data_IF_466232569081
#
_entry.id   IF_466232569081
#
_cell.length_a   1.000
_cell.length_b   1.000
_cell.length_c   1.000
_cell.angle_alpha   90.00
_cell.angle_beta   90.00
_cell.angle_gamma   90.00
#
_symmetry.space_group_name_H-M   'P 1'
#
loop_
_entity.id
_entity.type
_entity.pdbx_description
1 polymer ?
#
# COMPACT_ATOMS: atom_id res chain seq x y z
N UNK A 1 12.89 13.42 19.36
CA UNK A 1 11.68 13.97 19.82
C UNK A 1 10.80 13.56 18.82
N UNK A 2 9.61 12.69 19.61
CA UNK A 2 8.34 11.74 18.74
C UNK A 2 7.46 13.01 18.57
N UNK A 3 6.67 12.54 17.21
CA UNK A 3 5.52 13.18 16.76
C UNK A 3 4.39 13.26 18.06
N UNK A 4 4.21 14.52 18.70
CA UNK A 4 3.33 14.76 19.25
C UNK A 4 1.62 13.71 18.58
N UNK A 5 0.83 13.36 19.74
CA UNK A 5 -0.03 12.53 19.36
C UNK A 5 -1.30 13.15 19.32
N UNK A 6 -1.35 13.74 19.07
CA UNK A 6 -2.20 15.18 17.86
C UNK A 6 -1.84 15.13 17.14
N UNK A 7 -0.83 15.36 16.22
CA UNK A 7 -0.05 15.63 15.38
C UNK A 7 -0.59 14.62 14.61
N UNK A 8 -0.18 13.24 14.78
CA UNK A 8 0.01 11.90 14.24
C UNK A 8 -1.73 11.25 14.14
N UNK A 9 -2.07 11.81 15.13
CA UNK A 9 -4.21 11.74 15.22
C UNK A 9 -4.40 12.19 13.53
N UNK A 10 -4.12 13.67 13.83
CA UNK A 10 -5.13 14.49 12.49
C UNK A 10 -4.18 13.90 11.21
N UNK A 11 -2.72 13.53 10.84
CA UNK A 11 -2.10 13.22 9.56
C UNK A 11 -3.00 11.53 9.38
N UNK A 12 -2.94 10.94 10.36
CA UNK A 12 -3.38 9.21 9.62
C UNK A 12 -5.12 9.23 9.60
N UNK A 13 -6.00 10.38 10.39
CA UNK A 13 -7.28 10.65 10.24
C UNK A 13 -7.71 11.25 8.77
N UNK A 14 -6.85 12.18 8.28
CA UNK A 14 -6.99 13.03 6.86
C UNK A 14 -6.44 11.98 5.93
N UNK A 15 -5.31 11.31 6.38
CA UNK A 15 -5.56 10.05 4.64
C UNK A 15 -5.86 8.81 4.99
N UNK A 16 -6.65 7.99 5.86
CA UNK A 16 -7.53 7.52 6.43
C UNK A 16 -8.65 7.07 5.46
N UNK A 17 -9.52 7.77 5.70
CA UNK A 17 -10.28 8.46 5.28
C UNK A 17 -10.47 8.26 3.99
N UNK A 18 -10.10 9.30 2.67
CA UNK A 18 -9.66 9.20 1.40
C UNK A 18 -9.35 8.26 1.12
N UNK A 19 -8.16 6.87 1.63
CA UNK A 19 -7.80 6.01 1.40
C UNK A 19 -8.91 4.89 1.18
N UNK A 20 -9.01 4.87 2.27
CA UNK A 20 -10.80 3.46 2.10
C UNK A 20 -11.15 3.93 1.03
N UNK A 21 -11.88 5.28 0.78
CA UNK A 21 -12.53 5.61 -0.33
C UNK A 21 -11.76 5.01 -1.93
N UNK A 22 -10.83 5.67 -1.64
CA UNK A 22 -9.92 4.99 -3.18
C UNK A 22 -9.65 3.19 -3.25
N UNK A 23 -9.13 2.44 -1.81
CA UNK A 23 -9.04 1.12 -1.87
C UNK A 23 -10.62 0.82 -2.12
N UNK A 24 -11.73 1.03 -1.56
CA UNK A 24 -12.74 0.19 -2.21
C UNK A 24 -13.37 0.67 -3.62
N UNK A 25 -13.29 1.67 -3.88
CA UNK A 25 -12.93 2.21 -5.48
C UNK A 25 -12.59 1.49 -6.32
N UNK A 26 -10.87 1.12 -6.29
CA UNK A 26 -10.24 0.07 -6.75
C UNK A 26 -10.59 -1.19 -6.79
N UNK A 27 -10.83 -1.82 -6.00
CA UNK A 27 -11.33 -3.34 -5.47
C UNK A 27 -12.73 -3.71 -6.31
N UNK A 28 -13.74 -2.43 -6.38
CA UNK A 28 -14.93 -2.37 -6.74
C UNK A 28 -14.46 -2.83 -8.18
N UNK A 29 -13.29 -1.67 -8.84
CA UNK A 29 -13.30 -1.71 -9.92
C UNK A 29 -12.60 -2.98 -10.83
N UNK A 30 -12.02 -3.48 -10.29
CA UNK A 30 -10.99 -4.61 -10.36
C UNK A 30 -12.00 -6.02 -10.45
N UNK A 31 -12.06 -6.01 -9.10
CA UNK A 31 -13.26 -7.13 -8.92
C UNK A 31 -14.57 -7.16 -10.39
N UNK A 32 -15.30 -6.43 -10.78
CA UNK A 32 -16.49 -6.00 -11.54
C UNK A 32 -15.85 -5.72 -13.26
N UNK A 33 -14.87 -4.79 -13.65
CA UNK A 33 -14.03 -5.31 -14.93
C UNK A 33 -13.63 -6.11 -14.91
N UNK A 34 -14.34 -7.55 -16.25
CA UNK A 34 -14.01 -8.24 -16.09
C UNK A 34 -12.56 -8.34 -17.26
N UNK A 35 -12.48 -7.32 -17.93
CA UNK A 35 -11.09 -6.65 -18.43
C UNK A 35 -10.01 -6.72 -17.81
N UNK A 36 -10.56 -6.13 -16.76
CA UNK A 36 -9.26 -5.57 -15.59
C UNK A 36 -8.76 -7.00 -14.73
N UNK A 37 -9.94 -7.82 -14.46
CA UNK A 37 -9.72 -8.88 -13.46
C UNK A 37 -9.11 -10.01 -14.20
N UNK A 38 -9.59 -10.11 -15.81
CA UNK A 38 -8.20 -10.94 -16.17
C UNK A 38 -6.85 -10.96 -16.70
N UNK A 39 -6.15 -9.40 -16.19
CA UNK A 39 -4.96 -8.96 -16.54
C UNK A 39 -4.12 -9.21 -15.61
N UNK A 40 -2.90 -10.53 -15.69
CA UNK A 40 -2.33 -11.13 -14.48
C UNK A 40 -1.73 -10.27 -13.52
N UNK A 41 -1.34 -9.33 -13.83
CA UNK A 41 -0.92 -8.31 -12.98
C UNK A 41 -1.30 -7.22 -12.14
N UNK A 42 -2.91 -7.67 -12.06
CA UNK A 42 -4.05 -6.59 -11.42
C UNK A 42 -4.19 -7.30 -10.27
N UNK A 43 -3.92 -9.00 -10.35
CA UNK A 43 -4.47 -9.82 -9.12
C UNK A 43 -3.48 -9.36 -8.56
N UNK A 44 -2.39 -9.52 -8.22
CA UNK A 44 -1.69 -9.12 -7.06
C UNK A 44 -1.20 -7.79 -6.54
N UNK A 45 -1.81 -6.56 -7.02
CA UNK A 45 -2.83 -5.25 -6.65
C UNK A 45 -4.02 -6.04 -6.20
N UNK A 46 -4.58 -6.78 -6.65
CA UNK A 46 -6.49 -6.78 -5.89
C UNK A 46 -5.83 -7.95 -4.42
N UNK A 47 -4.74 -8.03 -4.32
CA UNK A 47 -5.11 -8.99 -2.92
C UNK A 47 -4.27 -7.58 -2.07
N UNK A 48 -3.33 -7.10 -2.53
CA UNK A 48 -2.55 -6.06 -2.03
C UNK A 48 -4.08 -5.12 -1.57
N UNK A 49 -4.33 -4.83 -2.61
CA UNK A 49 -5.74 -4.30 -1.67
C UNK A 49 -6.65 -4.63 -0.77
N UNK A 50 -6.94 -5.84 -0.73
CA UNK A 50 -7.78 -6.68 0.32
C UNK A 50 -6.57 -6.71 1.54
N UNK A 51 -5.75 -7.06 1.65
CA UNK A 51 -4.95 -6.73 2.57
C UNK A 51 -5.11 -5.50 3.37
N UNK A 52 -4.39 -4.30 2.42
CA UNK A 52 -4.78 -2.90 2.61
C UNK A 52 -5.80 -2.43 3.34
N UNK A 53 -6.96 -2.67 2.72
CA UNK A 53 -7.86 -2.53 3.50
C UNK A 53 -8.19 -3.19 4.96
N UNK A 54 -8.21 -3.94 4.90
CA UNK A 54 -8.43 -4.87 6.21
C UNK A 54 -7.52 -4.97 6.67
N UNK A 55 -6.34 -3.80 6.70
CA UNK A 55 -5.35 -3.53 7.82
C UNK A 55 -5.60 -2.03 8.01
N UNK A 56 -6.35 -1.10 7.00
CA UNK A 56 -7.35 0.29 7.31
C UNK A 56 -7.78 0.19 8.26
N UNK A 57 -9.00 -0.88 8.16
CA UNK A 57 -9.94 -1.47 9.38
C UNK A 57 -9.98 -1.91 10.52
N UNK A 58 -8.36 -2.54 10.55
CA UNK A 58 -8.39 -2.83 12.10
C UNK A 58 -7.14 -1.95 12.65
N UNK A 59 -6.36 -2.34 12.26
CA UNK A 59 -4.75 -1.99 13.04
C UNK A 59 -4.54 0.06 12.65
N UNK A 60 -5.36 0.35 11.76
CA UNK A 60 -4.59 2.02 11.42
C UNK A 60 -5.62 2.55 12.60
N UNK A 61 -7.08 2.15 12.80
CA UNK A 61 -8.07 2.87 13.14
C UNK A 61 -7.55 2.17 14.93
N UNK A 62 -7.25 1.10 14.77
CA UNK A 62 -6.75 0.65 16.87
C UNK A 62 -5.46 2.03 17.01
N UNK A 63 -4.78 2.35 16.06
CA UNK A 63 -3.27 3.14 16.31
C UNK A 63 -4.03 4.90 16.35
N UNK A 64 -5.09 5.80 15.54
CA UNK A 64 -5.83 6.74 15.72
C UNK A 64 -6.37 6.21 16.95
N UNK A 65 -6.94 5.72 17.83
CA UNK A 65 -7.78 5.61 18.54
C UNK A 65 -6.71 5.90 19.58
N UNK A 66 -5.74 4.94 20.28
CA UNK A 66 -4.52 5.07 21.17
C UNK A 66 -4.00 6.46 20.66
N UNK A 67 -3.87 6.92 19.64
CA UNK A 67 -3.27 8.61 19.49
C UNK A 67 -4.37 9.61 20.13
N UNK A 68 -5.12 9.35 19.94
CA UNK A 68 -6.03 10.12 20.61
C UNK A 68 -6.14 10.30 22.10
N UNK A 69 -6.30 8.71 22.75
CA UNK A 69 -6.73 9.14 23.88
C UNK A 69 -5.08 8.41 24.81
N UNK A 70 -3.93 7.83 24.03
CA UNK A 70 -3.19 7.49 24.61
C UNK A 70 -3.40 5.85 25.55
N UNK A 71 -4.51 5.56 25.40
CA UNK A 71 -4.60 4.27 26.34
C UNK A 71 -5.63 2.94 24.79
N UNK A 72 -5.08 2.11 24.76
CA UNK A 72 -5.22 1.19 23.97
C UNK A 72 -6.91 1.07 24.18
N UNK A 73 -7.73 0.18 22.84
CA UNK A 73 -9.12 0.01 22.76
C UNK A 73 -9.63 -0.62 24.01
N UNK A 74 -8.95 -2.10 24.47
CA UNK A 74 -9.17 -2.86 25.13
C UNK A 74 -7.74 -2.70 26.28
N UNK A 75 -7.69 -2.90 27.56
CA UNK A 75 -6.58 -3.17 28.04
C UNK A 75 -6.76 -5.21 28.90
N UNK A 76 -7.01 -5.67 27.76
CA UNK A 76 -6.50 -7.28 27.93
C UNK A 76 -5.73 -7.57 26.96
N UNK A 77 -4.86 -8.64 27.24
CA UNK A 77 -3.84 -10.01 27.14
C UNK A 77 -3.87 -9.97 25.97
N UNK A 78 -5.46 -10.65 25.92
CA UNK A 78 -5.78 -11.11 24.26
C UNK A 78 -5.74 -10.31 23.07
N UNK A 79 -6.54 -8.74 23.39
CA UNK A 79 -6.51 -7.91 22.29
C UNK A 79 -5.42 -7.42 22.14
N UNK A 80 -4.29 -7.20 23.12
CA UNK A 80 -2.90 -6.57 22.31
C UNK A 80 -2.40 -7.71 21.59
N UNK A 81 -2.19 -9.28 22.00
CA UNK A 81 -1.68 -10.37 21.58
C UNK A 81 -2.20 -10.50 19.81
N UNK A 82 -3.32 -10.19 19.28
CA UNK A 82 -4.47 -9.71 18.47
C UNK A 82 -3.99 -8.45 17.61
N UNK A 83 -3.95 -7.17 18.58
CA UNK A 83 -3.15 -6.18 17.25
C UNK A 83 -1.70 -6.41 16.85
N UNK A 84 -1.08 -7.16 17.49
CA UNK A 84 0.74 -6.91 17.46
C UNK A 84 0.45 -8.26 16.02
N UNK A 85 0.01 -9.35 16.09
CA UNK A 85 -0.39 -10.07 15.33
C UNK A 85 -1.01 -9.59 14.16
N UNK A 86 -2.24 -9.27 14.09
CA UNK A 86 -2.43 -8.32 12.78
C UNK A 86 -1.37 -7.05 12.38
N UNK A 87 -0.92 -6.64 12.93
CA UNK A 87 0.01 -5.18 12.52
C UNK A 87 1.23 -5.78 11.64
N UNK A 88 1.60 -6.67 12.71
CA UNK A 88 3.07 -7.62 11.84
C UNK A 88 2.66 -8.54 10.83
N UNK A 89 1.13 -9.38 10.83
CA UNK A 89 1.13 -10.18 10.18
C UNK A 89 0.78 -9.64 8.71
N UNK A 90 -0.14 -8.48 8.97
CA UNK A 90 -0.96 -7.57 7.89
C UNK A 90 0.30 -6.81 7.28
N UNK A 91 1.00 -6.67 7.74
CA UNK A 91 2.15 -5.39 7.19
C UNK A 91 3.49 -5.83 6.64
N UNK A 92 3.76 -7.44 6.90
CA UNK A 92 4.83 -8.25 6.13
C UNK A 92 4.07 -8.69 5.20
N UNK A 93 3.04 -8.82 5.28
CA UNK A 93 1.80 -9.25 3.89
C UNK A 93 2.07 -8.41 2.77
N UNK A 94 1.69 -7.14 3.00
CA UNK A 94 2.08 -6.38 2.34
C UNK A 94 3.34 -6.60 1.23
N UNK A 95 4.19 -5.91 2.33
CA UNK A 95 5.29 -5.64 2.04
C UNK A 95 6.04 -7.31 0.88
N UNK A 96 5.75 -8.65 1.14
CA UNK A 96 6.24 -9.55 0.35
C UNK A 96 5.29 -9.72 -1.05
N UNK A 97 4.30 -9.31 -0.83
CA UNK A 97 3.43 -8.99 -1.93
C UNK A 97 3.79 -7.96 -2.74
N UNK A 98 4.47 -7.01 -2.31
CA UNK A 98 5.05 -5.84 -2.57
C UNK A 98 6.62 -6.43 -4.18
N UNK A 99 7.16 -6.92 -3.27
CA UNK A 99 8.76 -7.39 -3.38
C UNK A 99 8.41 -8.48 -4.61
N UNK A 100 6.82 -9.38 -4.97
CA UNK A 100 6.46 -9.93 -5.47
C UNK A 100 6.23 -9.52 -6.72
N UNK A 101 4.82 -8.39 -6.79
CA UNK A 101 4.91 -7.41 -7.71
C UNK A 101 5.95 -6.81 -8.41
N UNK A 102 7.25 -6.38 -7.78
CA UNK A 102 8.39 -6.03 -8.74
C UNK A 102 9.07 -7.14 -9.58
N UNK A 103 9.33 -8.64 -8.68
CA UNK A 103 9.56 -9.55 -9.78
C UNK A 103 8.72 -9.91 -10.80
N UNK A 104 7.31 -10.23 -10.28
CA UNK A 104 6.14 -11.17 -11.10
C UNK A 104 6.39 -9.42 -12.62
N UNK A 105 6.52 -8.44 -12.62
CA UNK A 105 6.70 -7.58 -13.34
C UNK A 105 7.70 -7.43 -14.52
N UNK A 106 8.94 -7.83 -13.96
CA UNK A 106 10.13 -8.04 -14.72
C UNK A 106 9.72 -9.33 -15.82
N UNK A 107 9.15 -10.54 -15.02
CA UNK A 107 8.66 -11.60 -15.78
C UNK A 107 8.37 -11.64 -16.90
N UNK A 108 6.55 -10.44 -16.48
CA UNK A 108 5.41 -10.35 -17.22
C UNK A 108 6.49 -9.26 -18.64
N UNK A 109 7.12 -8.59 -18.49
CA UNK A 109 7.75 -7.61 -19.20
C UNK A 109 8.96 -8.41 -20.62
N UNK A 110 9.75 -9.25 -19.55
CA UNK A 110 10.73 -9.51 -20.53
C UNK A 110 10.86 -10.74 -21.23
N UNK A 111 9.82 -12.05 -20.12
CA UNK A 111 9.80 -13.11 -20.30
C UNK A 111 8.41 -13.55 -20.58
N UNK A 112 7.76 -13.02 -21.45
CA UNK A 112 6.37 -13.57 -21.66
C UNK A 112 5.91 -15.13 -21.56
N UNK A 113 7.08 -15.77 -22.87
CA UNK A 113 6.92 -17.12 -22.92
C UNK A 113 6.91 -18.16 -21.41
N UNK A 114 7.57 -17.22 -20.60
CA UNK A 114 7.68 -18.25 -19.37
C UNK A 114 6.35 -18.20 -18.55
N UNK A 115 5.16 -17.23 -19.04
CA UNK A 115 3.74 -17.74 -18.77
C UNK A 115 2.86 -18.03 -19.91
N UNK A 116 3.61 -18.89 -21.13
CA UNK A 116 2.49 -18.84 -21.88
C UNK A 116 1.69 -20.34 -21.30
N UNK A 117 2.19 -21.41 -21.14
CA UNK A 117 1.26 -22.54 -20.23
C UNK A 117 0.56 -22.52 -18.81
N UNK A 118 -0.42 -23.41 -18.42
CA UNK A 118 -1.30 -23.04 -17.39
C UNK A 118 -0.58 -23.26 -16.22
N UNK A 119 0.77 -24.88 -16.23
CA UNK A 119 1.29 -25.14 -15.21
C UNK A 119 2.07 -23.71 -14.77
N UNK A 120 3.24 -23.28 -15.92
CA UNK A 120 3.72 -22.56 -15.30
C UNK A 120 3.45 -21.03 -14.83
N UNK A 121 2.33 -20.70 -15.68
CA UNK A 121 1.54 -19.88 -15.19
C UNK A 121 0.94 -19.88 -13.30
N UNK A 122 0.46 -21.15 -12.99
CA UNK A 122 0.12 -21.57 -11.45
C UNK A 122 1.42 -21.65 -10.71
N UNK A 123 2.69 -21.69 -11.20
CA UNK A 123 4.08 -21.76 -10.35
C UNK A 123 4.74 -20.43 -10.41
N UNK A 124 4.58 -19.74 -11.43
CA UNK A 124 5.09 -18.55 -11.41
C UNK A 124 3.97 -17.29 -10.98
N UNK A 125 2.95 -17.18 -10.75
CA UNK A 125 2.18 -16.19 -10.47
C UNK A 125 1.04 -16.74 -9.19
N UNK A 126 0.18 -17.99 -9.48
CA UNK A 126 -0.36 -17.77 -8.47
C UNK A 126 0.27 -18.60 -6.96
N UNK A 127 1.10 -19.79 -6.90
CA UNK A 127 1.77 -19.97 -6.13
C UNK A 127 2.17 -19.30 -5.19
N UNK A 128 3.40 -18.16 -5.53
CA UNK A 128 3.95 -17.02 -4.71
C UNK A 128 2.86 -16.16 -4.16
N UNK A 129 1.72 -15.79 -4.73
CA UNK A 129 0.54 -15.06 -4.46
C UNK A 129 0.11 -15.84 -2.94
N UNK A 130 -0.34 -16.90 -3.33
CA UNK A 130 -0.76 -17.71 -1.78
C UNK A 130 0.31 -17.91 -0.49
N UNK A 131 1.78 -18.18 -1.26
CA UNK A 131 2.86 -18.21 0.16
C UNK A 131 2.61 -16.94 0.39
N UNK A 132 2.65 -16.04 0.09
CA UNK A 132 2.94 -14.49 0.61
C UNK A 132 2.05 -14.21 0.93
N UNK A 133 0.72 -14.44 1.03
CA UNK A 133 -0.50 -14.18 1.45
C UNK A 133 -0.78 -14.95 2.88
N UNK A 134 -0.12 -16.52 2.92
CA UNK A 134 -0.12 -17.42 4.15
C UNK A 134 0.99 -16.71 5.16
N UNK A 135 2.01 -17.06 4.69
CA UNK A 135 3.35 -17.60 5.22
C UNK A 135 3.39 -16.08 6.44
N UNK A 136 2.98 -15.01 6.10
CA UNK A 136 3.94 -13.85 7.06
C UNK A 136 2.31 -14.35 8.69
N UNK A 137 1.24 -15.07 8.54
CA UNK A 137 0.14 -15.17 9.66
C UNK A 137 0.62 -16.31 10.09
N UNK A 138 1.21 -17.80 9.34
CA UNK A 138 1.36 -18.89 10.47
C UNK A 138 2.60 -18.26 10.83
N UNK A 139 3.87 -17.59 10.72
CA UNK A 139 5.00 -17.22 11.04
C UNK A 139 4.45 -16.55 12.38
N UNK A 140 3.93 -14.85 12.12
CA UNK A 140 3.43 -14.73 13.63
C UNK A 140 2.29 -15.43 14.62
N UNK A 141 1.53 -16.00 14.12
CA UNK A 141 0.57 -17.07 14.77
C UNK A 141 1.44 -17.58 15.55
N UNK A 142 2.71 -18.62 15.30
CA UNK A 142 3.56 -19.14 16.33
C UNK A 142 4.62 -18.24 16.84
N UNK A 143 4.78 -16.99 16.67
CA UNK A 143 5.98 -16.22 17.46
C UNK A 143 5.29 -15.33 18.51
N UNK A 144 3.51 -15.29 18.48
CA UNK A 144 3.30 -14.45 19.39
C UNK A 144 1.72 -15.59 20.05
N UNK A 145 1.53 -16.17 19.91
CA UNK A 145 0.51 -17.34 20.35
C UNK A 145 1.40 -18.71 21.04
N UNK A 146 2.04 -19.07 20.34
CA UNK A 146 2.94 -20.22 20.91
C UNK A 146 4.53 -20.14 21.25
N UNK A 147 5.61 -19.38 21.53
CA UNK A 147 6.83 -19.10 21.52
C UNK A 147 6.67 -18.35 23.41
N UNK A 148 6.55 -19.34 23.98
CA UNK A 148 6.52 -18.41 25.31
C UNK A 148 7.18 -16.70 25.79
N UNK A 149 6.66 -15.80 26.61
CA UNK A 149 6.95 -14.67 26.46
C UNK A 149 6.96 -13.79 27.75
N UNK A 150 7.42 -13.61 28.95
CA UNK A 150 7.53 -13.37 29.87
C UNK A 150 7.57 -11.72 29.94
N UNK A 151 7.29 -10.99 29.16
CA UNK A 151 7.21 -9.61 28.84
C UNK A 151 6.01 -8.91 29.51
N UNK A 152 5.59 -8.11 30.57
CA UNK A 152 4.12 -7.97 30.54
C UNK A 152 4.10 -6.97 29.78
N UNK A 153 2.77 -6.99 29.59
CA UNK A 153 1.81 -6.12 28.41
C UNK A 153 1.56 -4.61 29.44
N UNK A 154 2.42 -3.60 29.06
CA UNK A 154 2.17 -2.06 28.81
C UNK A 154 1.06 -1.64 28.28
N UNK A 155 0.15 -1.64 28.78
CA UNK A 155 -1.09 -0.55 28.21
C UNK A 155 -1.27 0.75 27.75
N UNK A 156 -0.43 1.80 28.35
CA UNK A 156 -0.16 2.62 28.01
C UNK A 156 1.15 3.11 27.17
N UNK A 157 1.63 1.91 26.26
CA UNK A 157 2.12 2.10 24.94
C UNK A 157 1.26 1.36 24.24
N UNK A 158 1.98 2.03 22.97
CA UNK A 158 1.25 1.55 21.59
C UNK A 158 1.60 0.25 20.98
N UNK A 159 0.45 -0.78 20.80
CA UNK A 159 0.66 -2.14 20.39
C UNK A 159 1.12 -3.04 21.73
N UNK A 160 0.71 -2.47 23.09
CA UNK A 160 1.24 -2.63 24.51
C UNK A 160 2.21 -3.43 25.26
N UNK A 161 3.05 -2.38 23.87
CA UNK A 161 4.65 -2.84 24.09
C UNK A 161 5.19 -3.81 23.94
N UNK A 162 4.07 -5.15 23.20
CA UNK A 162 4.71 -6.50 23.89
C UNK A 162 5.60 -7.45 22.67
N UNK A 163 5.80 -6.24 21.20
CA UNK A 163 6.49 -6.78 20.56
C UNK A 163 8.39 -6.93 20.76
N UNK A 164 8.53 -6.51 22.08
CA UNK A 164 9.96 -6.79 22.05
C UNK A 164 10.29 -8.44 22.62
N UNK A 165 9.01 -9.20 22.52
CA UNK A 165 9.55 -10.77 22.36
C UNK A 165 9.73 -11.16 21.22
N UNK A 166 9.70 -10.53 20.43
CA UNK A 166 10.21 -10.82 18.97
C UNK A 166 11.79 -10.84 18.85
N UNK A 167 12.74 -9.62 19.60
CA UNK A 167 14.07 -9.48 20.32
C UNK A 167 14.21 -10.29 21.34
N UNK A 168 13.13 -11.02 22.22
CA UNK A 168 14.40 -12.16 22.97
C UNK A 168 14.74 -13.45 22.10
N UNK A 169 14.11 -13.62 21.55
CA UNK A 169 15.36 -14.72 20.61
C UNK A 169 15.98 -14.21 19.68
N UNK A 170 17.00 -14.58 19.33
CA UNK A 170 17.74 -13.99 18.40
C UNK A 170 17.55 -14.11 17.00
N UNK A 171 17.59 -15.28 17.24
CA UNK A 171 17.08 -16.11 15.81
C UNK A 171 15.97 -16.25 15.58
N UNK A 172 14.99 -15.93 15.98
CA UNK A 172 13.09 -15.25 15.54
C UNK A 172 13.74 -13.69 14.50
N UNK A 173 14.47 -13.23 15.89
CA UNK A 173 14.10 -11.66 15.26
C UNK A 173 14.97 -11.12 14.15
N UNK A 174 16.31 -12.67 14.01
CA UNK A 174 17.07 -11.98 13.07
C UNK A 174 17.02 -12.20 11.92
N UNK A 175 15.56 -13.71 12.10
CA UNK A 175 14.68 -14.41 10.88
C UNK A 175 13.81 -13.21 10.19
N UNK A 176 13.27 -12.55 11.38
CA UNK A 176 12.14 -11.53 10.98
C UNK A 176 12.75 -10.19 10.47
N UNK A 177 13.80 -10.02 10.64
CA UNK A 177 14.56 -9.00 10.41
C UNK A 177 14.82 -8.70 8.93
N UNK A 178 15.58 -10.36 8.35
CA UNK A 178 16.22 -10.26 7.04
C UNK A 178 15.25 -10.61 6.30
N UNK A 179 14.31 -11.99 6.59
CA UNK A 179 13.65 -12.40 5.65
C UNK A 179 12.41 -11.61 5.63
N UNK A 180 11.52 -11.19 6.42
CA UNK A 180 10.55 -10.31 6.34
C UNK A 180 10.51 -9.13 5.74
N UNK A 181 11.53 -8.50 6.54
CA UNK A 181 12.09 -6.63 5.89
C UNK A 181 13.25 -6.76 4.67
N UNK A 182 14.45 -7.09 5.19
CA UNK A 182 15.23 -6.85 4.63
C UNK A 182 15.34 -7.09 3.20
N UNK A 183 15.04 -8.21 2.63
CA UNK A 183 15.68 -9.19 1.48
C UNK A 183 14.08 -8.15 0.47
N UNK A 184 12.91 -8.18 1.23
CA UNK A 184 11.85 -7.83 0.70
C UNK A 184 12.40 -6.65 0.16
N UNK A 185 12.13 -5.69 0.85
CA UNK A 185 12.94 -4.32 0.43
C UNK A 185 13.54 -4.09 -0.64
N UNK A 186 14.68 -4.79 -0.13
CA UNK A 186 16.02 -4.70 -1.29
C UNK A 186 15.76 -5.23 -2.30
N UNK A 187 14.98 -6.45 -2.52
CA UNK A 187 14.05 -6.84 -3.91
C UNK A 187 13.43 -5.94 -4.48
N UNK A 188 12.74 -5.56 -3.73
CA UNK A 188 11.74 -3.96 -4.41
C UNK A 188 12.52 -3.12 -5.35
N UNK A 189 13.46 -2.71 -4.63
CA UNK A 189 14.36 -1.51 -4.87
C UNK A 189 15.03 -2.15 -5.84
N UNK A 190 16.04 -3.51 -6.01
CA UNK A 190 16.99 -3.82 -6.71
C UNK A 190 16.23 -3.88 -8.18
N UNK A 191 15.23 -4.81 -8.44
CA UNK A 191 13.89 -4.80 -9.26
C UNK A 191 13.44 -3.24 -9.67
N UNK A 192 13.21 -2.67 -9.17
CA UNK A 192 12.33 -0.98 -9.61
C UNK A 192 13.40 -0.76 -10.40
N UNK A 193 14.68 -0.30 -9.47
CA UNK A 193 16.22 0.32 -10.11
C UNK A 193 15.75 -0.20 -11.67
N UNK A 194 16.18 -1.69 -11.71
CA UNK A 194 16.70 -2.44 -12.94
C UNK A 194 15.60 -2.05 -14.09
N UNK A 195 14.34 -2.17 -13.99
CA UNK A 195 12.87 -2.07 -14.41
C UNK A 195 13.05 -0.45 -15.53
N UNK A 196 13.59 0.38 -14.42
CA UNK A 196 13.82 1.90 -15.08
C UNK A 196 15.09 1.93 -16.16
N UNK A 197 16.22 1.27 -15.42
CA UNK A 197 17.26 1.51 -16.13
C UNK A 197 16.53 0.48 -18.17
N UNK A 198 16.09 -0.79 -17.86
CA UNK A 198 16.09 -1.62 -19.22
C UNK A 198 14.73 -0.71 -19.80
N UNK A 199 14.35 -0.54 -19.19
CA UNK A 199 12.88 0.17 -20.14
C UNK A 199 13.34 1.94 -20.86
N UNK A 200 14.09 2.71 -20.09
CA UNK A 200 15.01 3.37 -20.58
C UNK A 200 16.25 3.04 -21.46
N UNK A 201 16.58 1.99 -21.54
CA UNK A 201 17.45 1.30 -22.65
C UNK A 201 16.75 0.48 -23.81
N UNK A 202 15.69 0.51 -23.69
CA UNK A 202 14.66 -0.20 -24.90
C UNK A 202 13.83 1.32 -25.65
N UNK A 203 14.00 1.92 -24.90
CA UNK A 203 13.36 3.10 -25.46
C UNK A 203 14.22 3.87 -25.96
N UNK A 204 15.53 3.97 -26.06
CA UNK A 204 16.61 4.73 -26.94
C UNK A 204 16.78 3.29 -27.92
N UNK A 205 16.95 2.33 -27.46
CA UNK A 205 17.44 1.39 -29.12
C UNK A 205 16.20 1.34 -30.24
N UNK A 206 15.28 1.34 -29.56
CA UNK A 206 14.19 1.11 -30.28
C UNK A 206 13.22 2.00 -30.38
N UNK A 207 13.61 2.85 -31.66
CA UNK A 207 12.70 4.07 -32.16
C UNK A 207 11.70 3.78 -32.98
N UNK A 208 11.33 2.77 -32.99
CA UNK A 208 9.43 2.13 -33.41
C UNK A 208 8.15 2.42 -32.63
N UNK A 209 7.09 2.04 -32.67
CA UNK A 209 6.04 2.70 -31.91
C UNK A 209 5.33 1.24 -31.51
N UNK A 210 6.50 0.95 -30.39
CA UNK A 210 6.53 0.05 -29.17
C UNK A 210 5.24 0.55 -28.48
N UNK A 211 4.29 0.01 -27.99
CA UNK A 211 3.14 0.19 -26.44
C UNK A 211 3.98 0.79 -25.03
N UNK A 212 4.34 1.78 -25.21
CA UNK A 212 5.56 2.67 -24.87
C UNK A 212 4.21 2.84 -23.86
N UNK A 213 3.01 3.35 -24.04
CA UNK A 213 2.50 4.54 -23.19
C UNK A 213 1.82 2.97 -22.31
N UNK A 214 1.48 1.72 -22.83
CA UNK A 214 1.39 1.04 -21.73
C UNK A 214 2.07 0.40 -20.66
N UNK A 215 3.47 0.22 -20.90
CA UNK A 215 4.75 -0.18 -20.28
C UNK A 215 5.30 1.19 -19.34
N UNK A 216 5.41 2.32 -19.61
CA UNK A 216 5.43 3.30 -18.80
C UNK A 216 4.38 3.57 -17.56
N UNK A 217 3.32 3.63 -17.89
CA UNK A 217 1.75 4.06 -16.33
C UNK A 217 2.64 2.62 -15.59
N UNK A 218 2.56 1.76 -15.81
CA UNK A 218 2.87 0.56 -15.00
C UNK A 218 3.80 0.42 -14.83
N UNK A 219 5.02 0.92 -15.28
CA UNK A 219 6.56 0.85 -14.11
C UNK A 219 6.62 2.51 -13.55
N UNK A 220 5.62 2.94 -13.35
CA UNK A 220 5.57 4.32 -12.80
C UNK A 220 5.07 4.06 -11.54
N UNK A 221 3.98 3.25 -11.65
CA UNK A 221 3.10 2.26 -10.10
C UNK A 221 4.30 2.10 -9.53
N UNK A 222 5.34 0.91 -10.17
CA UNK A 222 6.06 0.24 -9.04
C UNK A 222 7.17 1.30 -8.62
N UNK A 223 7.79 1.96 -9.54
CA UNK A 223 8.92 3.18 -9.14
C UNK A 223 7.99 3.80 -7.89
N UNK A 224 6.71 4.49 -7.87
CA UNK A 224 6.21 5.41 -7.23
C UNK A 224 6.42 4.64 -5.92
N UNK A 225 5.50 3.52 -5.39
CA UNK A 225 5.57 2.72 -4.57
C UNK A 225 7.22 2.06 -4.37
N UNK A 226 7.84 2.28 -4.83
CA UNK A 226 9.35 1.33 -4.41
C UNK A 226 10.27 3.02 -3.54
N UNK A 227 9.77 4.02 -4.45
CA UNK A 227 10.25 5.41 -3.94
C UNK A 227 9.66 5.58 -2.52
N UNK A 228 8.05 4.98 -2.17
CA UNK A 228 7.48 5.74 -1.35
C UNK A 228 8.16 4.69 0.27
N UNK A 229 8.42 3.65 -0.38
CA UNK A 229 8.90 2.75 0.52
C UNK A 229 10.82 3.06 1.30
N UNK A 230 11.20 3.68 0.37
CA UNK A 230 12.75 4.20 0.23
C UNK A 230 12.63 5.57 0.93
N UNK A 231 11.67 6.20 1.00
CA UNK A 231 11.30 7.87 1.45
C UNK A 231 11.46 7.26 3.33
N UNK A 232 9.63 6.36 3.56
CA UNK A 232 9.34 6.21 4.52
C UNK A 232 9.79 5.06 5.49
N UNK A 233 10.23 4.08 4.75
CA UNK A 233 10.35 2.91 5.11
C UNK A 233 12.18 2.78 5.93
N UNK A 234 13.04 2.91 5.08
CA UNK A 234 14.29 2.70 5.17
C UNK A 234 14.96 3.44 6.21
N UNK A 235 14.60 4.87 6.71
CA UNK A 235 14.85 5.29 8.20
C UNK A 235 14.82 4.30 9.56
N UNK A 236 13.35 3.63 9.65
CA UNK A 236 13.40 2.73 10.79
C UNK A 236 14.06 1.44 10.42
N UNK A 237 14.19 0.61 9.42
CA UNK A 237 15.49 -0.07 9.10
C UNK A 237 16.43 0.03 9.05
N UNK A 238 17.87 1.20 8.83
CA UNK A 238 18.85 1.89 9.37
C UNK A 238 19.30 1.71 10.58
N UNK A 239 17.91 1.95 11.61
CA UNK A 239 17.84 2.09 13.02
C UNK A 239 17.71 0.65 13.32
N UNK A 240 16.52 -0.25 13.19
CA UNK A 240 16.56 -1.14 13.51
C UNK A 240 17.60 -2.33 13.24
N UNK A 241 18.32 -2.16 12.12
CA UNK A 241 19.80 -3.07 11.99
C UNK A 241 20.99 -2.50 12.91
N UNK A 242 20.94 -1.17 13.31
CA UNK A 242 22.03 -0.56 13.87
C UNK A 242 21.65 -1.02 15.53
N UNK A 243 20.70 -1.17 16.23
CA UNK A 243 20.45 -1.76 17.44
C UNK A 243 20.42 -3.39 17.30
N UNK A 244 20.50 -4.09 15.90
CA UNK A 244 20.30 -5.38 16.27
C UNK A 244 22.29 -5.63 16.21
N UNK A 245 22.93 -4.52 15.62
CA UNK A 245 24.61 -4.70 15.81
C UNK A 245 24.89 -3.74 17.07
N UNK A 246 24.15 -3.57 18.06
CA UNK A 246 24.57 -3.24 19.39
C UNK A 246 24.47 -2.17 19.15
N UNK A 247 24.01 -1.29 18.48
CA UNK A 247 23.64 0.45 19.15
C UNK A 247 22.54 0.58 20.23
N UNK A 248 23.04 1.08 20.98
CA UNK A 248 22.63 1.34 22.53
C UNK A 248 20.85 2.27 21.81
N UNK A 249 20.15 1.25 22.56
CA UNK A 249 18.68 1.84 22.55
C UNK A 249 18.33 3.10 22.77
N UNK A 250 18.97 4.03 23.71
CA UNK A 250 19.35 5.16 23.94
C UNK A 250 19.30 6.38 23.19
N UNK A 251 20.29 5.58 21.75
CA UNK A 251 20.38 6.74 20.61
C UNK A 251 19.34 6.66 20.15
N UNK A 252 19.01 7.95 19.92
CA UNK A 252 17.43 7.90 18.43
C UNK A 252 16.43 7.16 18.82
N UNK A 253 16.16 6.56 19.94
CA UNK A 253 14.82 6.14 20.59
C UNK A 253 13.57 6.98 19.74
N UNK A 254 13.50 8.11 19.97
CA UNK A 254 12.59 8.85 19.22
C UNK A 254 12.71 9.36 18.03
N UNK A 255 13.30 8.97 17.36
CA UNK A 255 13.13 8.93 15.86
C UNK A 255 12.90 7.42 15.01
N UNK A 256 13.18 6.25 16.05
CA UNK A 256 12.56 5.08 15.76
C UNK A 256 11.38 4.65 15.62
N UNK A 257 10.67 5.48 16.97
CA UNK A 257 9.50 5.83 17.17
C UNK A 257 8.59 6.54 15.77
N UNK A 258 9.24 7.97 15.42
CA UNK A 258 8.59 8.59 14.63
C UNK A 258 8.81 8.01 13.25
N UNK A 259 9.74 7.35 13.12
CA UNK A 259 10.12 6.34 11.75
C UNK A 259 9.26 5.58 11.48
N UNK A 260 9.34 4.10 12.86
CA UNK A 260 8.18 3.68 12.61
C UNK A 260 7.14 3.74 12.17
N UNK A 261 6.21 5.00 13.14
CA UNK A 261 4.91 5.59 12.93
C UNK A 261 4.88 5.98 10.91
N UNK A 262 5.75 6.70 10.51
CA UNK A 262 5.88 7.22 9.15
C UNK A 262 5.80 5.99 8.16
N UNK A 263 6.10 5.15 8.64
CA UNK A 263 5.95 3.92 7.78
C UNK A 263 4.79 3.27 7.53
N UNK A 264 3.59 3.56 8.52
CA UNK A 264 2.56 3.60 8.14
C UNK A 264 1.35 3.81 7.05
N UNK A 265 1.74 5.42 7.01
CA UNK A 265 1.99 6.28 6.04
C UNK A 265 1.97 5.18 4.16
N UNK A 266 2.74 4.45 4.40
CA UNK A 266 2.57 3.14 3.00
C UNK A 266 1.45 2.64 2.82
N UNK A 267 0.66 2.74 3.64
CA UNK A 267 0.03 1.56 3.61
C UNK A 267 -1.34 2.58 3.01
N UNK A 268 -1.71 3.40 3.97
CA UNK A 268 -2.11 4.84 3.42
C UNK A 268 -2.02 5.06 1.96
N UNK A 269 -1.06 5.00 1.04
CA UNK A 269 -0.95 5.71 0.01
C UNK A 269 -1.09 4.69 -1.38
N UNK A 270 -1.19 3.31 -1.02
CA UNK A 270 -1.26 2.18 -1.71
C UNK A 270 -2.15 2.62 -2.74
N UNK A 271 -3.56 2.98 -2.43
CA UNK A 271 -4.95 2.89 -2.62
C UNK A 271 -4.31 4.23 -4.02
N UNK A 272 -4.01 4.97 -2.97
CA UNK A 272 -3.67 6.50 -4.42
C UNK A 272 -2.40 6.10 -5.32
N UNK A 273 -1.81 5.47 -5.26
CA UNK A 273 -0.65 5.39 -6.23
C UNK A 273 -1.42 4.08 -7.23
N UNK A 274 -2.36 3.13 -6.80
CA UNK A 274 -2.91 2.34 -7.66
C UNK A 274 -4.11 3.07 -8.93
N UNK A 275 -5.00 3.96 -7.99
CA UNK A 275 -5.60 5.29 -9.18
C UNK A 275 -4.75 5.97 -10.07
N UNK A 276 -3.62 6.54 -9.46
CA UNK A 276 -2.78 7.48 -10.33
C UNK A 276 -2.19 6.87 -11.09
N UNK A 277 -2.06 5.26 -11.30
CA UNK A 277 -1.20 4.53 -12.16
C UNK A 277 -1.73 3.59 -12.95
N UNK A 278 -3.04 3.31 -12.66
CA UNK A 278 -4.32 2.62 -13.54
C UNK A 278 -4.82 3.52 -14.53
N UNK A 279 -4.53 3.48 -15.78
CA UNK A 279 -5.28 4.71 -16.62
C UNK A 279 -6.40 4.46 -16.95
N UNK A 280 -7.38 3.29 -16.72
CA UNK A 280 -8.26 2.73 -16.76
C UNK A 280 -9.19 2.86 -15.28
N UNK A 281 -8.72 3.07 -14.19
CA UNK A 281 -9.62 3.13 -13.30
C UNK A 281 -8.94 5.14 -13.00
N UNK A 282 -8.25 6.03 -13.83
CA UNK A 282 -8.24 7.33 -13.61
C UNK A 282 -9.23 7.72 -14.57
N UNK A 283 -9.64 6.71 -15.85
CA UNK A 283 -10.43 7.39 -16.69
C UNK A 283 -11.84 7.27 -15.71
N UNK A 284 -12.30 6.39 -15.79
CA UNK A 284 -13.21 5.98 -14.83
C UNK A 284 -13.41 7.46 -13.56
N UNK A 285 -12.26 7.64 -12.54
CA UNK A 285 -12.50 8.30 -11.64
C UNK A 285 -12.35 10.12 -12.27
N UNK A 286 -11.94 10.32 -13.70
CA UNK A 286 -11.96 11.67 -14.11
C UNK A 286 -13.55 11.85 -14.87
N UNK A 287 -14.33 10.64 -14.94
CA UNK A 287 -15.42 10.42 -15.32
C UNK A 287 -16.25 11.27 -14.50
N UNK A 288 -16.50 10.20 -13.68
CA UNK A 288 -17.42 10.68 -12.12
C UNK A 288 -17.42 11.86 -11.99
N UNK A 289 -16.12 12.43 -11.61
CA UNK A 289 -16.06 14.11 -11.26
C UNK A 289 -16.25 15.02 -11.95
N UNK A 290 -16.11 14.30 -13.25
CA UNK A 290 -16.82 15.57 -14.51
C UNK A 290 -18.23 15.26 -14.84
N UNK A 291 -19.14 14.82 -14.55
CA UNK A 291 -20.29 14.58 -15.01
C UNK A 291 -20.92 14.80 -14.08
N UNK A 292 -20.14 15.04 -12.18
CA UNK A 292 -20.50 15.96 -11.06
C UNK A 292 -20.48 17.50 -11.70
N UNK A 293 -19.56 17.79 -12.46
CA UNK A 293 -19.37 19.37 -12.78
C UNK A 293 -20.22 19.55 -13.91
N UNK A 294 -20.99 18.95 -14.87
CA UNK A 294 -22.04 19.36 -15.77
C UNK A 294 -23.43 19.42 -14.98
N UNK A 295 -23.29 18.25 -14.26
CA UNK A 295 -24.78 18.15 -13.60
C UNK A 295 -25.41 19.52 -12.38
N UNK A 296 -23.90 20.29 -12.18
CA UNK A 296 -24.29 21.57 -11.70
C UNK A 296 -24.53 22.67 -12.24
N UNK A 297 -24.21 22.61 -13.82
CA UNK A 297 -24.28 24.04 -14.69
C UNK A 297 -25.58 24.03 -15.26
N UNK A 298 -26.39 22.79 -15.31
CA UNK A 298 -27.47 22.65 -16.03
C UNK A 298 -29.02 23.70 -14.76
N UNK A 299 -28.91 23.87 -13.63
CA UNK A 299 -29.56 24.54 -12.77
C UNK A 299 -28.80 26.31 -12.97
N UNK A 300 -29.09 26.63 -13.96
CA UNK A 300 -28.85 28.27 -14.28
C UNK A 300 -30.84 28.62 -14.21
N UNK A 301 -31.03 29.75 -14.22
CA UNK A 301 -33.04 29.94 -14.52
C UNK A 301 -32.67 30.26 -15.72
N UNK A 302 -33.55 29.19 -16.10
CA UNK A 302 -34.32 29.11 -17.42
C UNK A 302 -34.31 30.23 -18.25
N UNK A 303 -33.38 31.32 -19.02
CA UNK A 303 -34.28 32.52 -19.43
C UNK A 303 -35.51 32.73 -19.70
N UNK A 304 -36.40 33.78 -19.26
CA UNK A 304 -38.28 33.56 -19.43
C UNK A 304 -37.60 34.15 -21.20
N UNK A 305 -38.53 33.29 -21.76
CA UNK A 305 -38.71 33.42 -23.37
C UNK A 305 -38.49 35.06 -23.54
N UNK A 306 -37.84 35.79 -24.10
CA UNK A 306 -37.62 37.29 -24.64
C UNK A 306 -39.07 36.90 -26.16
N UNK A 307 -40.19 37.41 -25.67
CA UNK A 307 -40.58 37.70 -26.46
C UNK A 307 -40.38 38.83 -27.54
N UNK A 308 -40.01 38.10 -28.62
CA UNK A 308 -39.43 38.79 -29.97
C UNK A 308 -40.85 39.44 -30.79
N UNK A 309 -41.07 41.04 -30.86
CA UNK A 309 -41.88 41.69 -31.08
C UNK A 309 -41.52 41.55 -32.68
N UNK A 310 -42.60 41.23 -33.78
CA UNK A 310 -42.05 41.38 -34.90
C UNK A 310 -42.88 42.90 -35.61
N UNK A 311 -41.58 43.52 -35.65
CA UNK A 311 -41.61 44.78 -36.62
C UNK A 311 -42.12 44.58 -37.90
N UNK A 312 -43.60 44.35 -37.82
CA UNK A 312 -43.92 44.11 -39.50
C UNK A 312 -43.28 45.62 -40.58
N UNK A 313 -42.64 45.28 -41.48
CA UNK A 313 -42.41 46.87 -42.26
C UNK A 313 -43.30 46.35 -43.61
N UNK A 314 -44.15 47.18 -44.02
CA UNK A 314 -44.98 47.61 -44.98
C UNK A 314 -43.71 47.79 -46.30
N UNK A 315 -44.12 47.27 -47.17
CA UNK A 315 -43.52 47.54 -48.49
C UNK A 315 -44.63 47.99 -49.91
N UNK A 316 -44.69 48.71 -50.13
CA UNK A 316 -45.54 49.66 -51.18
C UNK A 316 -45.60 48.42 -52.55
#
# INVERSE_FOLDING_TARGET
MSLPAVVTFWLYLIFLIPSIIFCIFCLYNFLIDGSLRKALHNHVFIIILFFTLFYELTDIIWFIYYSHTSIVLSSTPMFCLIWIYVDYAGYVTILLLMSWAAIERHILIFHQNFMATSMKRFLLHYLPLIIFSIYPFIFYFVVFFVIPCDVPFNYNRQRCAHGFCLFNNAFVGTLDAIVDYIVPTFITIILSIALIIRVWHKKCRVGQRFQWKKYKKMTIQLVSISFLYFVLYLPFMILNTAYTAGLSTNIGFDFFGTSSDLSYLIVLFIPFMCVASSPELRGKFQKITRVRRRSRRIVGPEPLPMYHVRSTRAVR
#
